data_IF_594732472359
#
_entry.id   IF_594732472359
#
_cell.length_a   1.000
_cell.length_b   1.000
_cell.length_c   1.000
_cell.angle_alpha   90.00
_cell.angle_beta   90.00
_cell.angle_gamma   90.00
#
_symmetry.space_group_name_H-M   'P 1'
#
loop_
_entity.id
_entity.type
_entity.pdbx_description
1 polymer ?
#
# COMPACT_ATOMS: atom_id res chain seq x y z
N UNK A 1 11.66 -32.54 1.94
CA UNK A 1 12.14 -31.13 2.54
C UNK A 1 13.45 -31.12 3.29
N UNK A 2 13.76 -29.90 2.68
CA UNK A 2 15.46 -30.16 3.74
C UNK A 2 15.52 -30.02 4.92
N UNK A 3 16.52 -31.08 5.46
CA UNK A 3 16.60 -31.45 6.95
C UNK A 3 16.57 -29.84 7.49
N UNK A 4 17.04 -28.36 7.56
CA UNK A 4 17.33 -27.49 8.11
C UNK A 4 15.56 -26.86 7.58
N UNK A 5 14.83 -26.68 6.68
CA UNK A 5 13.39 -26.27 6.73
C UNK A 5 12.41 -27.45 7.45
N UNK A 6 12.81 -28.54 7.74
CA UNK A 6 12.30 -29.43 8.55
C UNK A 6 12.26 -28.75 10.12
N UNK A 7 13.55 -28.78 10.61
CA UNK A 7 13.51 -28.33 11.76
C UNK A 7 13.68 -26.64 11.94
N UNK A 8 13.68 -25.60 11.24
CA UNK A 8 12.91 -24.41 11.87
C UNK A 8 11.54 -24.67 11.88
N UNK A 9 11.00 -25.81 10.63
CA UNK A 9 9.30 -25.58 11.10
C UNK A 9 9.22 -26.07 12.26
N UNK A 10 9.84 -27.08 12.93
CA UNK A 10 9.47 -27.62 14.26
C UNK A 10 9.51 -26.65 15.31
N UNK A 11 10.51 -26.02 15.02
CA UNK A 11 10.90 -24.93 16.26
C UNK A 11 10.03 -23.41 16.37
N UNK A 12 9.25 -23.24 15.22
CA UNK A 12 8.44 -22.26 15.15
C UNK A 12 7.57 -22.28 16.16
N UNK A 13 6.67 -23.12 17.06
CA UNK A 13 5.83 -22.50 17.87
C UNK A 13 6.54 -22.39 19.12
N UNK A 14 7.85 -22.61 19.65
CA UNK A 14 8.59 -22.46 20.91
C UNK A 14 9.14 -20.82 20.24
N UNK A 15 9.50 -20.78 19.27
CA UNK A 15 9.97 -19.48 18.54
C UNK A 15 8.89 -17.89 18.78
N UNK A 16 7.69 -18.79 18.00
CA UNK A 16 6.66 -17.77 18.07
C UNK A 16 6.32 -17.32 19.38
N UNK A 17 6.33 -18.52 20.63
CA UNK A 17 5.97 -17.78 22.03
C UNK A 17 7.22 -16.93 22.14
N UNK A 18 8.13 -17.29 22.19
CA UNK A 18 9.11 -16.21 22.48
C UNK A 18 9.12 -14.71 21.66
N UNK A 19 8.78 -14.80 20.45
CA UNK A 19 8.40 -13.64 19.53
C UNK A 19 6.69 -12.69 20.64
N UNK A 20 6.20 -13.51 20.79
CA UNK A 20 5.01 -13.01 21.90
C UNK A 20 4.75 -12.53 23.28
N UNK A 21 6.10 -13.02 23.60
CA UNK A 21 6.32 -12.60 24.89
C UNK A 21 7.26 -11.08 24.75
N UNK A 22 8.17 -11.04 23.86
CA UNK A 22 8.46 -9.72 23.74
C UNK A 22 8.12 -9.09 22.89
N UNK A 23 6.38 -9.14 22.68
CA UNK A 23 6.00 -8.16 22.20
C UNK A 23 4.98 -7.67 23.35
N UNK A 24 4.74 -8.54 24.21
CA UNK A 24 3.81 -8.22 25.22
C UNK A 24 4.57 -7.30 26.33
N UNK A 25 6.11 -7.59 25.95
CA UNK A 25 7.26 -7.17 26.93
C UNK A 25 7.29 -5.22 26.43
N UNK A 26 6.91 -4.91 24.95
CA UNK A 26 6.97 -3.70 24.45
C UNK A 26 8.36 -3.95 23.54
N UNK A 27 9.12 -4.98 23.91
CA UNK A 27 9.79 -5.31 22.69
C UNK A 27 9.79 -5.79 21.17
N UNK A 28 9.12 -4.56 20.54
CA UNK A 28 8.24 -5.22 19.25
C UNK A 28 9.73 -5.37 18.42
N UNK A 29 10.99 -4.41 18.56
CA UNK A 29 11.97 -4.76 17.91
C UNK A 29 13.01 -5.80 17.45
N UNK A 30 12.97 -6.06 19.11
CA UNK A 30 13.27 -7.53 19.42
C UNK A 30 12.42 -9.02 18.52
N UNK A 31 11.55 -8.95 18.75
CA UNK A 31 10.57 -9.93 18.11
C UNK A 31 10.47 -9.59 16.71
N UNK A 32 10.89 -8.65 16.00
CA UNK A 32 10.69 -8.19 14.60
C UNK A 32 12.05 -8.88 13.91
N UNK A 33 13.15 -8.53 14.44
CA UNK A 33 14.82 -9.44 14.34
C UNK A 33 14.44 -10.80 14.56
N UNK A 34 13.73 -10.89 15.64
CA UNK A 34 13.72 -12.77 15.50
C UNK A 34 12.74 -13.51 14.82
N UNK A 35 12.09 -12.87 13.87
CA UNK A 35 10.97 -12.97 12.79
C UNK A 35 11.69 -13.18 11.79
N UNK A 36 12.98 -12.34 11.51
CA UNK A 36 13.59 -12.05 10.30
C UNK A 36 14.48 -13.05 10.39
N UNK A 37 15.39 -13.71 11.49
CA UNK A 37 16.11 -14.55 11.64
C UNK A 37 15.92 -15.95 11.10
N UNK A 38 14.15 -16.15 11.73
CA UNK A 38 13.44 -17.40 11.42
C UNK A 38 13.19 -17.47 9.84
N UNK A 39 12.49 -16.18 8.85
CA UNK A 39 12.58 -16.12 7.96
C UNK A 39 13.73 -16.52 7.13
N UNK A 40 15.22 -16.49 7.38
CA UNK A 40 16.24 -16.22 6.83
C UNK A 40 16.81 -17.75 7.07
N UNK A 41 16.70 -18.55 8.25
CA UNK A 41 16.55 -20.35 8.04
C UNK A 41 16.01 -21.19 7.64
N UNK A 42 14.86 -20.24 6.86
CA UNK A 42 14.03 -21.20 6.05
C UNK A 42 14.95 -20.72 4.23
N UNK A 43 14.55 -22.15 3.54
CA UNK A 43 14.77 -22.58 2.14
C UNK A 43 13.38 -20.78 1.57
N UNK A 44 14.53 -20.19 0.52
CA UNK A 44 13.60 -19.20 -0.38
C UNK A 44 12.62 -20.54 -1.05
N UNK A 45 10.84 -19.64 -0.44
CA UNK A 45 10.33 -20.04 -1.39
C UNK A 45 9.16 -19.22 -2.26
N UNK A 46 9.19 -19.39 -3.72
CA UNK A 46 9.01 -17.77 -4.72
C UNK A 46 7.77 -17.75 -4.34
N UNK A 47 6.57 -19.18 -4.22
CA UNK A 47 5.35 -18.62 -4.05
C UNK A 47 4.90 -17.67 -2.60
N UNK A 48 5.67 -17.93 -1.42
CA UNK A 48 5.37 -16.87 -0.83
C UNK A 48 5.54 -15.34 -0.57
N UNK A 49 7.13 -15.19 -1.43
CA UNK A 49 7.65 -13.67 -1.96
C UNK A 49 6.25 -13.16 -3.07
N UNK A 50 5.97 -14.00 -4.03
CA UNK A 50 4.79 -13.77 -4.65
C UNK A 50 3.38 -13.03 -3.93
N UNK A 51 3.04 -14.32 -3.06
CA UNK A 51 2.06 -13.33 -2.27
C UNK A 51 2.25 -11.94 -1.44
N UNK A 52 3.35 -11.71 -0.92
CA UNK A 52 3.57 -10.44 -0.43
C UNK A 52 4.16 -9.52 -1.43
N UNK A 53 4.45 -9.88 -3.41
CA UNK A 53 4.44 -9.04 -4.08
C UNK A 53 2.85 -8.75 -4.39
N UNK A 54 1.68 -9.47 -4.59
CA UNK A 54 0.82 -9.07 -4.80
C UNK A 54 0.41 -8.44 -3.63
N UNK A 55 -0.12 -8.61 -2.80
CA UNK A 55 -0.47 -7.92 -1.53
C UNK A 55 0.33 -6.30 -1.61
N UNK A 56 1.21 -5.75 -1.37
CA UNK A 56 2.07 -4.76 -1.97
C UNK A 56 1.50 -3.93 -3.39
N UNK A 57 1.26 -4.86 -4.33
CA UNK A 57 0.84 -4.45 -5.64
C UNK A 57 -0.87 -4.18 -5.50
N UNK A 58 -1.50 -5.09 -4.43
CA UNK A 58 -3.27 -4.56 -4.27
C UNK A 58 -3.65 -3.22 -3.84
N UNK A 59 -2.07 -3.31 -2.75
CA UNK A 59 -2.33 -1.80 -1.54
C UNK A 59 -2.00 -0.74 -2.59
N UNK A 60 -1.29 -0.76 -3.42
CA UNK A 60 -1.20 0.25 -4.37
C UNK A 60 -2.28 0.66 -5.26
N UNK A 61 -2.55 -0.15 -5.66
CA UNK A 61 -4.09 -0.24 -6.65
C UNK A 61 -5.14 0.10 -5.83
N UNK A 62 -5.15 -0.27 -4.52
CA UNK A 62 -6.35 0.53 -3.32
C UNK A 62 -6.32 2.24 -3.13
N UNK A 63 -5.05 2.45 -2.91
CA UNK A 63 -4.64 3.88 -2.99
C UNK A 63 -4.97 4.46 -4.02
N UNK A 64 -4.24 4.21 -5.23
CA UNK A 64 -4.78 5.00 -6.16
C UNK A 64 -6.36 4.99 -6.64
N UNK A 65 -6.82 4.02 -6.62
CA UNK A 65 -8.46 3.93 -6.86
C UNK A 65 -9.17 5.36 -5.90
N UNK A 66 -8.78 5.17 -4.68
CA UNK A 66 -8.72 6.03 -3.20
C UNK A 66 -8.85 7.11 -3.60
N UNK A 67 -7.47 7.72 -4.26
CA UNK A 67 -7.35 9.08 -4.39
C UNK A 67 -7.95 9.44 -6.11
N UNK A 68 -8.29 8.55 -6.65
CA UNK A 68 -9.02 8.97 -8.10
C UNK A 68 -10.13 9.00 -7.82
N UNK A 69 -10.80 8.44 -6.38
CA UNK A 69 -12.48 9.09 -5.97
C UNK A 69 -12.68 10.06 -5.15
N UNK A 70 -11.57 10.48 -4.47
CA UNK A 70 -11.25 11.41 -4.16
C UNK A 70 -11.41 12.79 -4.68
N UNK A 71 -10.49 12.67 -5.71
CA UNK A 71 -10.72 13.90 -6.75
C UNK A 71 -11.34 13.79 -7.43
N UNK A 72 -12.40 12.71 -8.09
CA UNK A 72 -13.89 13.04 -8.27
C UNK A 72 -14.86 13.67 -7.91
N UNK A 73 -14.90 12.78 -6.76
CA UNK A 73 -15.90 13.81 -5.77
C UNK A 73 -15.82 15.12 -5.46
N UNK A 74 -14.61 15.84 -5.56
CA UNK A 74 -14.32 17.15 -5.26
C UNK A 74 -14.71 17.97 -6.49
N UNK A 75 -14.77 17.00 -7.92
CA UNK A 75 -15.12 17.90 -8.70
C UNK A 75 -16.50 17.76 -9.01
N UNK A 76 -17.17 16.48 -8.72
CA UNK A 76 -18.96 16.69 -8.67
C UNK A 76 -19.42 17.53 -7.92
N UNK A 77 -18.89 17.52 -6.60
CA UNK A 77 -19.28 18.01 -5.47
C UNK A 77 -19.11 19.42 -5.78
N UNK A 78 -18.42 20.34 -6.70
CA UNK A 78 -17.99 21.80 -7.36
C UNK A 78 -19.02 22.18 -8.50
N UNK A 79 -19.01 21.34 -9.19
CA UNK A 79 -20.23 21.27 -10.58
C UNK A 79 -21.72 21.19 -10.03
N UNK A 80 -21.94 20.40 -9.04
CA UNK A 80 -23.28 20.37 -8.69
C UNK A 80 -23.47 21.32 -7.57
N UNK A 81 -22.48 22.15 -6.81
CA UNK A 81 -22.87 23.67 -6.54
C UNK A 81 -23.36 24.92 -7.88
N UNK A 82 -22.44 24.62 -8.43
CA UNK A 82 -22.78 25.72 -9.46
C UNK A 82 -24.42 24.83 -10.01
N UNK A 83 -24.68 23.82 -10.72
CA UNK A 83 -26.02 23.30 -11.11
C UNK A 83 -26.99 24.15 -10.03
N UNK A 84 -26.91 24.10 -8.34
CA UNK A 84 -27.70 24.42 -7.60
C UNK A 84 -27.87 25.83 -7.90
N UNK A 85 -26.99 26.90 -8.07
CA UNK A 85 -27.23 28.26 -8.08
C UNK A 85 -27.41 28.58 -9.44
N UNK A 86 -27.25 27.72 -10.46
CA UNK A 86 -27.83 28.23 -11.91
C UNK A 86 -29.34 28.30 -12.30
N UNK A 87 -29.71 29.35 -11.76
CA UNK A 87 -31.52 29.06 -12.53
C UNK A 87 -31.64 28.71 -14.06
N UNK A 88 -30.93 28.38 -15.15
CA UNK A 88 -30.49 27.50 -16.56
C UNK A 88 -29.18 27.06 -16.26
N UNK A 89 -29.40 25.60 -15.88
CA UNK A 89 -28.28 24.67 -15.58
C UNK A 89 -28.54 24.54 -17.07
N UNK A 90 -27.21 24.59 -17.54
CA UNK A 90 -26.67 24.31 -19.15
C UNK A 90 -26.99 22.62 -18.68
N UNK A 91 -27.17 22.04 -20.59
CA UNK A 91 -27.20 20.59 -20.54
C UNK A 91 -25.88 20.14 -20.24
N UNK A 92 -25.02 20.95 -21.03
CA UNK A 92 -23.09 20.13 -20.89
C UNK A 92 -23.26 20.16 -19.47
N UNK A 93 -23.74 20.69 -18.25
CA UNK A 93 -23.24 20.70 -16.67
C UNK A 93 -23.90 19.13 -16.24
N UNK A 94 -25.48 19.20 -16.52
CA UNK A 94 -26.48 18.09 -16.15
C UNK A 94 -25.18 17.31 -16.74
N UNK A 95 -25.26 16.66 -18.12
CA UNK A 95 -24.19 15.64 -18.27
C UNK A 95 -23.03 15.07 -18.10
N UNK A 96 -22.45 16.17 -17.73
CA UNK A 96 -20.71 16.37 -17.36
C UNK A 96 -21.18 15.89 -15.86
N UNK A 97 -22.29 15.90 -14.48
CA UNK A 97 -22.48 15.50 -13.32
C UNK A 97 -22.67 14.26 -13.40
N UNK A 98 -23.65 13.51 -14.17
CA UNK A 98 -24.15 12.37 -14.47
C UNK A 98 -22.95 11.32 -14.78
N UNK A 99 -22.27 11.76 -16.02
CA UNK A 99 -20.67 10.71 -16.28
C UNK A 99 -19.94 11.13 -14.61
N UNK A 100 -19.70 11.88 -13.81
CA UNK A 100 -19.43 11.64 -12.53
C UNK A 100 -19.47 11.29 -11.94
N UNK A 101 -20.93 10.92 -11.93
CA UNK A 101 -21.56 9.99 -11.14
C UNK A 101 -21.60 8.42 -11.07
N UNK A 102 -21.80 8.62 -12.82
CA UNK A 102 -21.68 6.62 -13.08
C UNK A 102 -19.65 6.28 -13.23
N UNK A 103 -18.84 7.55 -12.95
CA UNK A 103 -17.31 7.03 -12.78
C UNK A 103 -17.25 6.52 -11.65
N UNK A 104 -17.64 7.66 -10.60
CA UNK A 104 -17.92 7.29 -9.11
C UNK A 104 -18.20 6.10 -8.59
N UNK A 105 -19.76 5.58 -9.15
CA UNK A 105 -20.43 4.16 -9.26
C UNK A 105 -19.01 3.28 -9.51
N UNK A 106 -18.90 3.54 -10.77
CA UNK A 106 -18.06 2.14 -11.26
C UNK A 106 -16.70 2.25 -10.38
N UNK A 107 -16.02 3.23 -9.73
CA UNK A 107 -14.84 3.01 -8.67
C UNK A 107 -14.83 2.60 -7.73
N UNK A 108 -16.77 2.68 -6.77
CA UNK A 108 -16.53 1.82 -5.69
C UNK A 108 -16.76 0.48 -6.21
N UNK A 109 -17.48 -0.38 -7.55
CA UNK A 109 -16.94 -1.38 -7.93
C UNK A 109 -15.46 -1.65 -7.52
N UNK A 110 -14.93 -1.14 -8.49
CA UNK A 110 -13.31 -1.19 -8.42
C UNK A 110 -12.73 -1.10 -7.14
N UNK A 111 -12.84 -0.15 -6.01
CA UNK A 111 -12.27 -0.46 -4.87
C UNK A 111 -12.58 -1.61 -3.75
N UNK A 112 -13.86 -2.20 -4.21
CA UNK A 112 -14.63 -3.22 -3.59
C UNK A 112 -13.93 -4.53 -4.22
N UNK A 113 -13.94 -4.70 -5.18
CA UNK A 113 -12.93 -5.49 -5.84
C UNK A 113 -11.97 -5.69 -5.53
N UNK A 114 -10.83 -4.65 -5.45
CA UNK A 114 -9.76 -4.70 -5.46
C UNK A 114 -9.45 -5.27 -3.63
N UNK A 115 -10.26 -4.73 -2.51
CA UNK A 115 -10.64 -4.97 -1.28
C UNK A 115 -10.89 -6.41 -1.09
N UNK A 116 -11.20 -6.95 -1.86
CA UNK A 116 -11.51 -8.50 -1.67
C UNK A 116 -10.06 -9.47 -2.38
N UNK A 117 -9.89 -8.48 -3.41
CA UNK A 117 -8.59 -9.26 -3.63
C UNK A 117 -7.39 -9.45 -3.04
N UNK A 118 -7.01 -8.11 -2.08
CA UNK A 118 -5.98 -8.27 -1.01
C UNK A 118 -6.51 -8.90 0.17
N UNK A 119 -7.79 -9.50 0.58
CA UNK A 119 -8.39 -10.16 1.68
C UNK A 119 -7.80 -11.54 1.38
N UNK A 120 -8.39 -12.34 -0.07
CA UNK A 120 -7.88 -12.85 -0.62
C UNK A 120 -6.57 -12.99 -0.84
N UNK A 121 -5.44 -12.81 -1.29
CA UNK A 121 -4.30 -12.93 -0.78
C UNK A 121 -3.64 -12.94 0.03
N UNK A 122 -3.88 -11.98 1.30
CA UNK A 122 -4.08 -12.10 2.90
C UNK A 122 -4.34 -13.58 3.65
N UNK A 123 -5.43 -13.58 3.19
CA UNK A 123 -5.93 -15.60 3.83
C UNK A 123 -5.50 -16.15 3.31
N UNK A 124 -4.66 -16.35 1.98
CA UNK A 124 -4.25 -17.39 0.67
C UNK A 124 -2.46 -17.30 2.15
N UNK A 125 -2.32 -16.21 2.31
CA UNK A 125 -0.59 -15.80 2.53
C UNK A 125 -0.07 -17.20 3.93
N UNK A 126 0.75 -18.14 3.74
CA UNK A 126 1.28 -19.00 3.92
C UNK A 126 1.54 -18.59 5.35
N UNK A 127 1.13 -19.24 6.34
CA UNK A 127 1.35 -18.90 7.49
C UNK A 127 2.74 -18.84 8.13
N UNK A 128 3.52 -18.06 9.02
CA UNK A 128 5.53 -18.44 9.69
C UNK A 128 5.67 -16.75 9.56
N UNK A 129 6.66 -16.74 10.15
CA UNK A 129 7.42 -15.53 10.52
C UNK A 129 7.25 -14.03 9.49
N UNK A 130 7.38 -14.48 8.36
CA UNK A 130 7.08 -13.82 7.05
C UNK A 130 5.66 -12.91 7.58
N UNK A 131 4.35 -13.88 6.97
CA UNK A 131 2.93 -13.07 7.77
C UNK A 131 3.13 -12.86 9.08
N UNK A 132 3.55 -13.45 10.18
CA UNK A 132 3.62 -12.39 11.17
C UNK A 132 4.01 -11.25 11.63
N UNK A 133 5.66 -11.25 10.73
CA UNK A 133 6.17 -9.77 10.89
C UNK A 133 5.13 -8.80 10.15
N UNK A 134 4.64 -8.99 8.74
CA UNK A 134 3.90 -8.08 8.19
C UNK A 134 2.71 -7.48 9.02
N UNK A 135 1.91 -8.64 9.94
CA UNK A 135 0.87 -7.98 10.73
C UNK A 135 1.31 -7.72 11.80
N UNK A 136 2.37 -7.65 12.59
CA UNK A 136 2.80 -6.89 13.13
C UNK A 136 3.46 -5.47 12.99
N UNK A 137 3.91 -5.57 12.23
CA UNK A 137 4.50 -4.18 11.32
C UNK A 137 3.06 -3.28 10.98
N UNK A 138 2.21 -3.51 10.21
CA UNK A 138 0.68 -3.08 9.55
C UNK A 138 -0.43 -2.80 10.74
N UNK A 139 0.01 -3.57 11.95
CA UNK A 139 -0.46 -2.92 13.33
C UNK A 139 -0.29 -1.27 13.84
N UNK A 140 0.89 -1.14 13.85
CA UNK A 140 1.64 -0.04 13.56
C UNK A 140 0.71 1.28 12.68
N UNK A 141 -0.17 2.29 13.53
CA UNK A 141 -0.75 2.79 12.69
C UNK A 141 -0.06 3.59 11.61
N UNK A 142 1.55 3.80 12.02
CA UNK A 142 2.01 4.55 11.24
C UNK A 142 3.38 3.76 10.15
N UNK A 143 2.80 2.88 10.24
CA UNK A 143 3.60 1.84 9.68
C UNK A 143 4.36 2.35 8.04
N UNK A 144 3.24 2.71 7.29
CA UNK A 144 3.49 3.65 6.04
C UNK A 144 4.48 5.22 5.83
N UNK A 145 4.23 5.17 7.04
CA UNK A 145 5.06 6.43 7.53
C UNK A 145 6.91 6.05 7.19
N UNK A 146 7.42 4.99 7.36
CA UNK A 146 8.75 4.52 7.58
C UNK A 146 9.44 5.78 7.10
N UNK A 147 10.40 5.88 7.06
CA UNK A 147 11.61 6.83 6.43
C UNK A 147 11.60 6.43 5.05
N UNK A 148 12.18 5.08 4.70
CA UNK A 148 12.36 4.63 3.52
C UNK A 148 11.15 4.81 2.40
N UNK A 149 9.62 4.72 2.67
CA UNK A 149 8.82 4.68 2.41
C UNK A 149 8.46 6.28 2.12
N UNK A 150 8.74 7.28 3.20
CA UNK A 150 8.53 8.43 2.88
C UNK A 150 9.52 9.21 1.58
N UNK A 151 11.04 9.06 1.97
CA UNK A 151 11.91 9.12 0.87
C UNK A 151 11.35 8.75 -0.54
N UNK A 152 10.79 7.21 -0.34
CA UNK A 152 10.36 6.48 -2.00
C UNK A 152 9.16 7.40 -2.72
N UNK A 153 8.47 8.01 -1.93
CA UNK A 153 7.28 8.81 -2.09
C UNK A 153 7.60 10.19 -2.54
N UNK A 154 8.75 11.00 -2.16
CA UNK A 154 9.99 11.76 -2.43
C UNK A 154 10.66 11.78 -3.90
N UNK A 155 11.05 10.65 -3.73
CA UNK A 155 12.03 10.57 -5.04
C UNK A 155 11.31 10.55 -6.37
N UNK A 156 10.15 10.12 -6.01
CA UNK A 156 8.83 9.84 -7.29
C UNK A 156 8.38 11.27 -7.65
N UNK A 157 8.52 12.37 -7.15
CA UNK A 157 7.51 13.56 -7.03
C UNK A 157 6.14 13.80 -6.43
N UNK A 158 6.70 13.09 -5.10
CA UNK A 158 4.91 13.08 -4.38
C UNK A 158 4.98 13.89 -3.31
N UNK A 159 3.85 13.79 -2.60
CA UNK A 159 3.85 15.04 -0.90
C UNK A 159 5.14 15.08 -0.46
N UNK A 160 6.07 13.99 -0.09
CA UNK A 160 6.81 13.93 1.10
C UNK A 160 8.02 14.73 0.75
N UNK A 161 7.98 15.17 -0.57
CA UNK A 161 9.36 16.05 -1.03
C UNK A 161 9.27 17.64 -0.85
N UNK A 162 7.32 17.96 -0.32
CA UNK A 162 6.88 18.84 0.01
C UNK A 162 6.28 19.25 0.85
N UNK A 163 6.65 18.32 2.18
CA UNK A 163 6.10 18.55 3.55
C UNK A 163 4.34 18.88 3.24
N UNK A 164 3.76 18.49 2.43
CA UNK A 164 2.40 18.98 2.54
C UNK A 164 1.25 18.13 3.30
N UNK A 165 1.84 16.92 4.40
CA UNK A 165 1.15 16.23 4.85
C UNK A 165 0.08 15.50 4.59
N UNK A 166 -0.39 15.46 2.84
CA UNK A 166 -1.36 15.07 2.71
C UNK A 166 -1.15 13.08 2.88
N UNK A 167 -0.08 12.79 2.98
CA UNK A 167 0.23 11.12 3.13
C UNK A 167 -0.13 11.09 4.68
N UNK A 168 -0.38 12.00 5.31
CA UNK A 168 -0.75 11.37 6.98
C UNK A 168 -2.59 11.79 7.16
N UNK A 169 -3.03 11.82 6.28
CA UNK A 169 -4.41 12.72 6.14
C UNK A 169 -5.38 11.50 5.32
N UNK A 170 -6.36 11.59 5.61
CA UNK A 170 -7.51 10.76 5.15
C UNK A 170 -7.86 11.94 3.75
N UNK A 171 -7.59 10.94 2.82
CA UNK A 171 -8.32 11.06 0.77
C UNK A 171 -9.57 11.49 1.09
N UNK A 172 -11.05 11.22 1.77
CA UNK A 172 -12.17 11.40 1.67
C UNK A 172 -12.82 10.77 2.99
N UNK A 173 -13.64 11.87 3.10
CA UNK A 173 -14.45 11.49 4.53
C UNK A 173 -15.23 9.39 4.43
N UNK A 174 -15.50 9.04 3.61
CA UNK A 174 -15.98 8.22 3.19
C UNK A 174 -14.67 7.09 2.77
N UNK A 175 -13.54 7.60 3.03
CA UNK A 175 -12.81 6.57 3.42
C UNK A 175 -11.46 6.82 4.29
N UNK A 176 -12.05 7.11 5.55
CA UNK A 176 -11.44 7.86 6.93
C UNK A 176 -10.14 7.01 7.23
N UNK A 177 -10.34 5.95 7.20
CA UNK A 177 -9.26 4.48 7.62
C UNK A 177 -8.06 4.12 6.54
N UNK A 178 -8.39 5.05 5.05
CA UNK A 178 -7.38 4.94 4.60
C UNK A 178 -6.21 6.45 4.10
N UNK A 179 -5.04 5.78 4.56
CA UNK A 179 -4.19 6.76 4.65
C UNK A 179 -2.92 6.31 3.64
N UNK A 180 -2.36 7.45 3.58
CA UNK A 180 -0.93 6.50 2.55
C UNK A 180 -0.05 7.40 1.72
N UNK A 181 1.00 6.98 1.40
CA UNK A 181 1.03 7.58 0.17
C UNK A 181 0.48 8.54 -0.80
N UNK A 182 1.00 9.30 -1.73
CA UNK A 182 0.46 9.67 -2.95
C UNK A 182 0.88 8.80 -4.15
N UNK A 183 -0.27 8.86 -5.06
CA UNK A 183 -0.10 7.74 -6.15
C UNK A 183 -0.14 9.08 -7.00
N UNK A 184 -0.26 8.99 -8.59
CA UNK A 184 0.01 9.80 -9.88
C UNK A 184 -1.91 10.59 -9.75
N UNK A 185 -2.60 10.16 -8.49
CA UNK A 185 -4.19 10.81 -8.39
C UNK A 185 -4.46 12.00 -7.60
N UNK A 186 -3.06 12.26 -6.75
CA UNK A 186 -3.30 12.77 -5.43
C UNK A 186 -3.64 13.95 -5.96
N UNK A 187 -4.48 15.07 -5.81
CA UNK A 187 -5.03 16.28 -6.79
C UNK A 187 -3.92 17.55 -6.10
N UNK A 188 -3.45 17.10 -4.59
CA UNK A 188 -2.27 18.62 -4.06
C UNK A 188 -0.82 18.08 -5.38
N UNK A 189 -0.86 16.88 -5.78
CA UNK A 189 0.42 16.33 -6.25
C UNK A 189 0.35 16.83 -7.92
N UNK A 190 -0.66 16.68 -8.57
CA UNK A 190 -1.70 17.14 -9.39
C UNK A 190 -1.31 18.78 -9.62
N UNK A 191 -1.82 19.43 -8.76
CA UNK A 191 -1.87 21.02 -8.64
C UNK A 191 -0.38 21.28 -8.49
N UNK A 192 0.39 20.77 -7.71
CA UNK A 192 2.01 21.36 -7.63
C UNK A 192 2.49 21.40 -8.62
N UNK A 193 2.48 20.64 -9.67
CA UNK A 193 3.04 19.97 -11.03
C UNK A 193 2.57 21.01 -11.94
N UNK A 194 1.24 21.15 -12.13
CA UNK A 194 0.78 22.62 -13.22
C UNK A 194 0.13 21.22 -14.17
N UNK A 195 0.14 20.02 -14.08
CA UNK A 195 -0.10 18.97 -14.92
C UNK A 195 -0.71 17.73 -14.37
N UNK A 196 -2.08 17.23 -15.02
CA UNK A 196 -2.30 15.61 -14.86
C UNK A 196 -1.46 14.51 -15.76
N UNK A 197 -0.60 13.57 -15.05
CA UNK A 197 -0.58 12.66 -15.79
C UNK A 197 -1.27 11.78 -16.43
N UNK A 198 -1.05 11.04 -18.18
CA UNK A 198 -1.99 10.78 -18.35
C UNK A 198 -1.36 9.54 -18.81
N UNK A 199 -2.49 8.15 -18.07
CA UNK A 199 -1.66 6.80 -18.70
C UNK A 199 -2.17 5.86 -19.72
N UNK A 200 -1.32 5.52 -20.63
CA UNK A 200 -1.35 4.73 -21.60
C UNK A 200 -1.49 3.07 -20.91
N UNK A 201 -2.23 2.63 -20.15
CA UNK A 201 -2.53 1.68 -19.01
C UNK A 201 -1.69 1.85 -17.63
N UNK A 202 -1.53 0.60 -17.20
CA UNK A 202 -1.14 0.15 -15.87
C UNK A 202 0.87 0.36 -16.02
N UNK A 203 1.44 0.00 -17.37
CA UNK A 203 2.99 0.33 -17.42
C UNK A 203 3.03 1.53 -17.29
N UNK A 204 2.81 1.98 -17.80
CA UNK A 204 2.75 3.66 -17.76
C UNK A 204 3.06 4.73 -16.58
N UNK A 205 2.85 4.40 -15.65
CA UNK A 205 2.54 5.18 -14.28
C UNK A 205 3.67 5.33 -13.78
N UNK A 206 4.21 6.82 -13.60
CA UNK A 206 6.19 7.32 -12.92
C UNK A 206 5.86 6.51 -11.90
N UNK A 207 4.28 6.73 -10.95
CA UNK A 207 4.34 6.44 -9.66
C UNK A 207 3.79 4.91 -8.94
N UNK A 208 4.20 4.16 -10.41
CA UNK A 208 3.66 2.79 -10.04
C UNK A 208 5.01 2.05 -9.56
N UNK A 209 4.43 1.20 -8.37
CA UNK A 209 5.52 -0.08 -7.94
C UNK A 209 5.69 -1.16 -8.45
N UNK A 210 6.92 -0.93 -9.44
CA UNK A 210 7.42 -2.35 -10.38
C UNK A 210 8.38 -2.86 -9.53
N UNK A 211 8.20 -4.30 -8.99
CA UNK A 211 9.04 -4.89 -8.16
C UNK A 211 8.74 -6.42 -8.51
N UNK A 212 10.40 -7.48 -8.27
CA UNK A 212 10.31 -8.38 -8.40
C UNK A 212 11.07 -8.94 -6.88
N UNK A 213 10.34 -10.15 -6.31
CA UNK A 213 11.04 -10.55 -5.00
C UNK A 213 12.54 -11.73 -5.78
N UNK A 214 13.42 -10.93 -5.83
CA UNK A 214 14.54 -12.59 -6.20
C UNK A 214 15.17 -12.46 -4.82
N UNK A 215 15.71 -13.96 -5.13
CA UNK A 215 16.57 -14.56 -3.82
C UNK A 215 17.73 -13.95 -3.33
N UNK A 216 18.22 -13.48 -4.13
CA UNK A 216 19.45 -11.99 -3.92
C UNK A 216 19.17 -10.80 -3.48
N UNK A 217 17.26 -10.26 -3.56
CA UNK A 217 17.10 -9.47 -2.62
C UNK A 217 16.92 -9.79 -1.55
N UNK A 218 16.97 -11.23 -0.69
CA UNK A 218 16.89 -11.88 0.61
C UNK A 218 18.34 -11.73 1.21
N UNK A 219 19.21 -12.40 0.37
CA UNK A 219 20.50 -13.44 0.50
C UNK A 219 21.51 -12.22 0.97
N UNK A 220 21.59 -11.27 -0.16
CA UNK A 220 22.86 -10.60 -0.80
C UNK A 220 22.87 -9.40 0.69
N UNK A 221 24.29 -9.27 0.55
CA UNK A 221 24.60 -7.87 1.80
C UNK A 221 24.12 -6.30 0.72
N UNK A 222 23.71 -5.68 1.20
CA UNK A 222 23.64 -4.64 0.24
C UNK A 222 22.35 -4.12 0.85
N UNK A 223 21.59 -2.78 -0.41
CA UNK A 223 20.57 -2.40 -0.20
C UNK A 223 19.72 -1.82 -1.57
N UNK A 224 19.15 -3.16 -2.23
CA UNK A 224 18.18 -2.96 -3.54
C UNK A 224 17.52 -2.49 -3.18
N UNK A 225 16.66 -2.00 -4.17
CA UNK A 225 14.93 -1.39 -3.86
C UNK A 225 13.65 -2.24 -2.99
N UNK A 226 14.01 -3.53 -3.45
CA UNK A 226 12.73 -4.69 -3.37
C UNK A 226 13.74 -4.76 -2.17
N UNK A 227 14.91 -4.76 -1.44
CA UNK A 227 15.22 -5.31 -0.29
C UNK A 227 14.26 -4.19 0.81
N UNK A 228 14.39 -2.84 0.47
CA UNK A 228 14.12 -2.06 1.28
C UNK A 228 12.49 -1.16 1.44
N UNK A 229 11.85 -2.12 0.38
CA UNK A 229 10.74 -2.20 0.16
C UNK A 229 10.11 -3.45 1.42
N UNK A 230 11.09 -4.39 1.55
CA UNK A 230 10.44 -5.46 2.04
C UNK A 230 11.18 -5.12 3.48
N UNK A 231 12.19 -4.43 3.81
CA UNK A 231 12.26 -3.67 5.38
C UNK A 231 11.22 -2.90 5.31
N UNK A 232 10.39 -1.89 4.83
CA UNK A 232 9.28 -0.92 5.30
C UNK A 232 8.27 -1.82 5.93
N UNK A 233 7.77 -2.73 4.39
CA UNK A 233 6.52 -3.35 4.85
C UNK A 233 6.51 -4.73 5.62
N UNK A 234 7.51 -5.30 6.33
CA UNK A 234 7.38 -6.73 6.47
C UNK A 234 8.29 -6.67 8.11
N UNK A 235 9.39 -6.12 7.80
CA UNK A 235 10.00 -5.94 8.87
C UNK A 235 10.19 -4.66 9.75
N UNK A 236 10.18 -3.28 9.93
CA UNK A 236 10.31 -2.42 10.11
C UNK A 236 11.41 -2.34 11.26
N UNK A 237 12.19 -2.76 10.71
CA UNK A 237 13.79 -2.38 11.05
C UNK A 237 14.72 -1.20 10.83
#
# INVERSE_FOLDING_TARGET
MPLKDYLAKALDPLLQRFEDRLEQGGHLRQAQQLRRKQQNWRSYESQTWEHFRSYVKDQWKLRFLIQREAHLQLKHDTLFQQLDKSASASATLVTETESLQNTLQDLNRRIWTVERDMHTVWSNFPDGPLKRAMSANCRNSDWYLSEWLQADCAGVGGCCARGCGCCMRARSSKRSDHRGHCTSECTCCEEARGFKLKFLGSAGNPMAIDFGVKKEDINRPGNSYTKCLINAYVWGL
#
